data_IF_687873103039
#
_entry.id   IF_687873103039
#
_cell.length_a   1.000
_cell.length_b   1.000
_cell.length_c   1.000
_cell.angle_alpha   90.00
_cell.angle_beta   90.00
_cell.angle_gamma   90.00
#
_symmetry.space_group_name_H-M   'P 1'
#
loop_
_entity.id
_entity.type
_entity.pdbx_description
1 polymer ?
#
# COMPACT_ATOMS: atom_id res chain seq x y z
N UNK A 1 -4.76 17.16 28.68
CA UNK A 1 -5.13 17.59 27.43
C UNK A 1 -5.41 16.27 27.04
N UNK A 2 -6.23 15.83 27.11
CA UNK A 2 -7.29 13.90 26.48
C UNK A 2 -7.25 14.31 25.11
N UNK A 3 -6.46 14.20 23.84
CA UNK A 3 -6.36 14.64 22.64
C UNK A 3 -7.35 12.65 22.18
N UNK A 4 -8.45 13.44 21.73
CA UNK A 4 -9.28 12.09 21.17
C UNK A 4 -9.57 11.71 19.56
N UNK A 5 -8.35 10.71 19.57
CA UNK A 5 -8.21 10.37 18.04
C UNK A 5 -9.38 9.86 17.10
N UNK A 6 -9.83 10.61 16.23
CA UNK A 6 -11.06 10.27 15.36
C UNK A 6 -11.04 8.83 15.06
N UNK A 7 -11.59 7.71 15.32
CA UNK A 7 -11.91 6.85 15.31
C UNK A 7 -12.48 6.42 13.88
N UNK A 8 -11.54 5.64 13.45
CA UNK A 8 -12.47 4.96 11.45
C UNK A 8 -13.58 3.82 12.11
N UNK A 9 -14.51 4.00 11.53
CA UNK A 9 -15.54 2.52 12.23
C UNK A 9 -16.01 2.37 10.62
N UNK A 10 -15.47 2.32 9.68
CA UNK A 10 -16.43 1.92 8.38
C UNK A 10 -15.29 1.11 7.47
N UNK A 11 -15.59 0.10 6.64
CA UNK A 11 -14.37 -0.61 5.55
C UNK A 11 -15.09 -0.16 4.46
N UNK A 12 -14.82 0.86 4.34
CA UNK A 12 -14.93 1.94 2.75
C UNK A 12 -13.12 2.51 2.37
N UNK A 13 -13.26 2.93 1.15
CA UNK A 13 -12.13 3.72 0.72
C UNK A 13 -12.02 4.56 1.37
N UNK A 14 -12.65 6.02 2.40
CA UNK A 14 -13.17 6.56 2.47
C UNK A 14 -12.11 6.64 3.99
N UNK A 15 -12.19 5.41 5.02
CA UNK A 15 -11.62 4.75 6.05
C UNK A 15 -10.14 4.62 5.59
N UNK A 16 -9.75 4.38 4.51
CA UNK A 16 -8.41 3.95 3.80
C UNK A 16 -7.46 5.72 4.17
N UNK A 17 -8.44 6.56 3.23
CA UNK A 17 -8.10 8.52 3.73
C UNK A 17 -8.01 9.09 4.83
N UNK A 18 -8.95 8.12 5.79
CA UNK A 18 -8.68 8.43 7.41
C UNK A 18 -7.36 8.36 7.94
N UNK A 19 -6.90 6.84 7.57
CA UNK A 19 -5.71 6.38 8.24
C UNK A 19 -4.63 7.11 7.83
N UNK A 20 -3.97 7.52 6.68
CA UNK A 20 -2.93 8.35 6.35
C UNK A 20 -3.32 9.62 6.66
N UNK A 21 -4.42 10.05 6.91
CA UNK A 21 -4.51 11.58 7.89
C UNK A 21 -3.80 11.24 9.07
N UNK A 22 -4.31 10.05 10.20
CA UNK A 22 -3.87 10.05 11.39
C UNK A 22 -2.62 9.73 11.24
N UNK A 23 -1.79 9.05 10.32
CA UNK A 23 -0.53 8.63 10.32
C UNK A 23 0.03 9.32 9.84
N UNK A 24 -0.28 10.67 9.26
CA UNK A 24 0.68 11.70 9.27
C UNK A 24 0.71 12.62 10.19
N UNK A 25 -0.55 12.54 11.07
CA UNK A 25 -0.41 12.84 12.50
C UNK A 25 0.38 12.72 13.04
N UNK A 26 0.16 11.45 13.53
CA UNK A 26 1.06 10.58 14.64
C UNK A 26 2.72 10.78 14.04
N UNK A 27 3.02 11.05 12.43
CA UNK A 27 5.03 11.46 12.34
C UNK A 27 4.71 12.57 12.47
N UNK A 28 3.80 13.82 12.44
CA UNK A 28 4.08 15.06 12.28
C UNK A 28 4.21 15.47 14.16
N UNK A 29 3.39 14.85 14.77
CA UNK A 29 3.99 15.23 15.96
C UNK A 29 4.81 14.47 16.93
N UNK A 30 5.53 13.55 16.46
CA UNK A 30 6.55 12.92 16.26
C UNK A 30 7.99 13.24 15.66
N UNK A 31 8.16 14.18 15.92
CA UNK A 31 9.41 15.07 15.05
C UNK A 31 10.38 13.80 15.03
N UNK A 32 10.75 13.21 16.08
CA UNK A 32 12.03 12.68 16.42
C UNK A 32 11.89 11.36 15.60
N UNK A 33 10.98 11.44 14.70
CA UNK A 33 10.89 10.23 14.12
C UNK A 33 11.03 9.99 12.62
N UNK A 34 11.47 11.31 12.10
CA UNK A 34 12.21 11.72 10.78
C UNK A 34 10.85 11.07 9.72
N UNK A 35 9.82 10.13 9.90
CA UNK A 35 9.06 10.02 8.95
C UNK A 35 8.35 10.87 8.47
N UNK A 36 8.00 12.26 9.13
CA UNK A 36 7.42 13.40 7.51
C UNK A 36 9.01 14.44 7.82
N UNK A 37 9.20 14.63 6.31
CA UNK A 37 10.53 15.95 6.61
C UNK A 37 10.03 17.07 6.76
N UNK A 38 11.24 17.77 7.25
CA UNK A 38 11.03 18.83 7.58
C UNK A 38 10.77 20.10 6.50
N UNK A 39 11.65 19.62 4.78
CA UNK A 39 11.81 20.27 4.03
C UNK A 39 10.07 20.22 3.32
N UNK A 40 9.61 21.40 3.15
CA UNK A 40 8.33 21.63 2.65
C UNK A 40 8.11 20.75 0.79
N UNK A 41 9.42 20.56 0.21
CA UNK A 41 9.36 20.05 -0.89
C UNK A 41 9.28 17.97 -0.85
N UNK A 42 10.14 17.91 0.02
CA UNK A 42 9.88 16.52 0.30
C UNK A 42 8.64 16.04 1.14
N UNK A 43 8.59 17.18 2.21
CA UNK A 43 6.96 16.42 2.48
C UNK A 43 5.84 16.64 2.07
N UNK A 44 5.99 17.34 0.72
CA UNK A 44 4.62 17.29 -0.45
C UNK A 44 5.07 16.58 -1.29
N UNK A 45 5.89 15.40 -1.71
CA UNK A 45 6.43 14.36 -1.83
C UNK A 45 5.87 12.93 -1.26
N UNK A 46 6.05 13.10 0.18
CA UNK A 46 5.44 12.22 0.70
C UNK A 46 4.31 12.07 0.71
N UNK A 47 3.15 13.22 0.91
CA UNK A 47 2.20 13.39 0.86
C UNK A 47 1.69 12.67 -0.82
N UNK A 48 2.08 13.31 -1.43
CA UNK A 48 1.92 12.38 -2.89
C UNK A 48 2.10 10.87 -2.98
N UNK A 49 3.18 10.35 -2.12
CA UNK A 49 3.61 8.74 -2.57
C UNK A 49 1.99 8.37 -1.57
N UNK A 50 1.44 8.62 -0.53
CA UNK A 50 0.23 7.86 0.17
C UNK A 50 -0.64 8.51 -0.76
N UNK A 51 -1.43 9.58 -1.09
CA UNK A 51 -1.85 9.54 -2.21
C UNK A 51 -2.43 8.56 -3.62
N UNK A 52 -1.17 8.45 -3.93
CA UNK A 52 -0.77 7.26 -5.07
C UNK A 52 -1.15 6.27 -4.70
N UNK A 53 -0.57 5.51 -3.54
CA UNK A 53 -0.65 4.57 -2.52
C UNK A 53 -2.43 4.33 -2.33
N UNK A 54 -2.88 5.04 -1.76
CA UNK A 54 -4.06 5.07 -1.76
C UNK A 54 -5.25 4.99 -2.70
N UNK A 55 -5.30 5.94 -3.74
CA UNK A 55 -5.79 6.00 -4.90
C UNK A 55 -5.82 5.28 -6.15
N UNK A 56 -4.47 4.97 -6.28
CA UNK A 56 -4.13 3.97 -7.95
C UNK A 56 -3.74 2.62 -7.39
N UNK A 57 -3.70 2.03 -6.12
CA UNK A 57 -3.13 0.48 -5.93
C UNK A 57 -4.38 0.29 -5.08
N UNK A 58 -4.40 0.98 -3.23
CA UNK A 58 -5.78 0.33 -2.54
C UNK A 58 -7.00 0.06 -2.68
N UNK A 59 -7.48 1.26 -3.26
CA UNK A 59 -8.82 1.24 -3.20
C UNK A 59 -9.13 0.47 -4.38
N UNK A 60 -8.46 0.60 -5.88
CA UNK A 60 -8.89 -0.67 -6.66
C UNK A 60 -8.75 -2.08 -6.56
N UNK A 61 -7.49 -2.52 -6.01
CA UNK A 61 -7.76 -3.75 -5.23
C UNK A 61 -9.18 -3.81 -4.23
N UNK A 62 -9.60 -3.14 -3.06
CA UNK A 62 -10.43 -3.12 -2.53
C UNK A 62 -11.86 -3.64 -2.75
N UNK A 63 -11.53 -2.86 -4.08
CA UNK A 63 -13.17 -2.76 -4.95
C UNK A 63 -13.15 -4.54 -5.53
N UNK A 64 -11.84 -4.97 -5.99
CA UNK A 64 -11.60 -6.51 -6.46
C UNK A 64 -11.88 -7.52 -5.60
N UNK A 65 -11.34 -7.02 -4.35
CA UNK A 65 -11.07 -7.77 -3.34
C UNK A 65 -12.68 -7.77 -3.16
N UNK A 66 -13.60 -6.64 -2.54
CA UNK A 66 -15.17 -6.71 -1.92
C UNK A 66 -15.90 -7.55 -2.59
N UNK A 67 -15.55 -7.74 -4.69
CA UNK A 67 -16.22 -8.79 -4.90
C UNK A 67 -15.85 -10.26 -4.93
N UNK A 68 -14.51 -10.45 -4.93
CA UNK A 68 -14.04 -11.58 -4.03
C UNK A 68 -15.10 -12.08 -3.14
N UNK A 69 -15.05 -11.60 -2.10
CA UNK A 69 -15.55 -11.87 -0.88
C UNK A 69 -17.12 -11.41 -0.66
N UNK A 70 -18.04 -11.85 -1.93
CA UNK A 70 -19.32 -11.40 -1.77
C UNK A 70 -19.71 -9.94 -1.51
N UNK A 71 -19.13 -9.07 -0.96
CA UNK A 71 -19.79 -7.85 -0.18
C UNK A 71 -20.20 -7.26 -1.09
N UNK A 72 -20.01 -6.94 -2.53
CA UNK A 72 -21.04 -6.52 -3.56
C UNK A 72 -20.50 -7.91 -5.16
N UNK A 73 -21.69 -7.15 -5.92
CA UNK A 73 -21.74 -7.99 -7.02
C UNK A 73 -20.01 -8.37 -7.98
N UNK A 74 -19.88 -9.06 -7.72
CA UNK A 74 -18.57 -10.00 -8.94
C UNK A 74 -18.45 -9.75 -9.98
N UNK A 75 -18.06 -9.19 -10.96
CA UNK A 75 -17.40 -8.68 -12.33
C UNK A 75 -16.30 -8.99 -12.47
N UNK A 76 -16.25 -10.21 -13.93
CA UNK A 76 -14.54 -10.74 -14.13
C UNK A 76 -14.37 -9.69 -15.06
N UNK A 77 -14.64 -9.18 -15.94
CA UNK A 77 -14.07 -7.76 -17.10
C UNK A 77 -13.72 -6.85 -16.16
N UNK A 78 -14.61 -6.18 -15.13
CA UNK A 78 -14.35 -5.22 -14.57
C UNK A 78 -13.00 -5.27 -13.20
N UNK A 79 -12.92 -6.82 -13.07
CA UNK A 79 -12.27 -6.79 -12.12
C UNK A 79 -10.65 -6.71 -12.99
N UNK A 80 -10.63 -7.55 -14.45
CA UNK A 80 -9.53 -7.21 -15.13
C UNK A 80 -9.21 -6.15 -14.84
N UNK A 81 -9.99 -5.22 -15.75
CA UNK A 81 -9.97 -4.02 -15.95
C UNK A 81 -9.19 -3.49 -15.26
N UNK A 82 -9.90 -3.13 -13.77
CA UNK A 82 -8.91 -2.80 -12.63
C UNK A 82 -7.84 -2.88 -12.49
N UNK A 83 -7.74 -4.33 -12.29
CA UNK A 83 -6.29 -4.83 -11.87
C UNK A 83 -4.94 -4.59 -13.46
N UNK A 84 -5.47 -4.83 -14.39
CA UNK A 84 -4.82 -3.90 -15.55
C UNK A 84 -4.23 -2.33 -15.20
N UNK A 85 -5.09 -1.59 -14.64
CA UNK A 85 -4.63 -0.38 -13.77
C UNK A 85 -3.58 -0.41 -13.28
N UNK A 86 -3.75 -1.34 -11.88
CA UNK A 86 -2.57 -1.62 -11.21
C UNK A 86 -1.86 -1.90 -11.29
N UNK A 87 -1.54 -2.49 -12.32
CA UNK A 87 -0.23 -3.54 -13.39
C UNK A 87 0.32 -1.89 -14.03
N UNK A 88 -0.31 -1.14 -14.51
CA UNK A 88 0.28 0.03 -15.07
C UNK A 88 1.17 1.08 -13.84
N UNK A 89 0.48 0.90 -13.11
CA UNK A 89 0.93 2.01 -12.20
C UNK A 89 2.38 1.03 -11.06
N UNK A 90 1.98 -0.46 -11.15
CA UNK A 90 3.34 -0.78 -10.73
C UNK A 90 4.15 -0.94 -11.73
N UNK A 91 3.94 -0.90 -12.82
CA UNK A 91 5.45 -0.28 -14.05
C UNK A 91 6.18 0.48 -13.18
N UNK A 92 5.32 1.56 -13.19
CA UNK A 92 6.02 2.94 -12.93
C UNK A 92 6.79 2.86 -11.60
N UNK A 93 6.22 2.26 -10.51
CA UNK A 93 6.96 2.16 -9.37
C UNK A 93 8.11 1.48 -9.16
N UNK A 94 8.17 0.20 -10.08
CA UNK A 94 9.10 -0.72 -9.90
C UNK A 94 10.44 -0.14 -10.38
N UNK A 95 9.87 0.88 -11.96
CA UNK A 95 11.21 1.49 -12.61
C UNK A 95 11.48 2.83 -11.04
N UNK A 96 10.53 3.31 -10.58
CA UNK A 96 11.07 4.10 -9.84
C UNK A 96 11.72 3.89 -8.58
N UNK A 97 11.34 2.23 -8.08
CA UNK A 97 12.20 2.39 -6.79
C UNK A 97 13.78 1.35 -7.57
N UNK A 98 13.67 0.98 -8.49
CA UNK A 98 14.81 0.44 -9.31
C UNK A 98 16.01 0.63 -8.95
N UNK A 99 16.43 2.30 -8.98
CA UNK A 99 18.06 2.63 -8.34
C UNK A 99 17.67 3.71 -7.47
N UNK A 100 16.30 3.44 -6.19
CA UNK A 100 16.16 4.28 -5.11
C UNK A 100 16.22 3.00 -3.55
N UNK A 101 16.71 3.87 -2.51
CA UNK A 101 16.38 2.85 -1.61
C UNK A 101 15.24 3.32 -0.70
N UNK A 102 14.95 4.67 -1.09
CA UNK A 102 13.60 5.05 -0.12
C UNK A 102 13.10 5.92 -1.43
N UNK A 103 12.13 6.29 -1.00
CA UNK A 103 10.62 6.72 -2.05
C UNK A 103 11.44 8.09 -1.82
N UNK A 104 11.70 8.88 -0.70
CA UNK A 104 12.01 10.62 -0.61
C UNK A 104 13.28 10.88 0.23
N UNK A 105 13.73 11.99 -0.47
CA UNK A 105 14.92 12.07 0.38
C UNK A 105 15.94 11.65 0.43
N UNK A 106 16.35 9.60 -0.16
CA UNK A 106 17.07 9.12 0.24
C UNK A 106 17.47 8.51 1.89
N UNK A 107 16.23 8.79 2.75
CA UNK A 107 15.62 8.54 3.86
C UNK A 107 14.17 7.42 4.17
N UNK A 108 14.18 6.61 4.84
CA UNK A 108 12.87 6.21 5.41
C UNK A 108 12.11 7.17 5.46
N UNK A 109 10.78 7.27 5.33
CA UNK A 109 9.70 7.95 5.58
C UNK A 109 8.25 7.25 5.50
N UNK A 110 7.37 8.21 6.16
CA UNK A 110 5.72 7.83 5.94
C UNK A 110 5.91 7.14 4.52
N UNK A 111 5.88 7.52 3.66
CA UNK A 111 5.83 7.38 1.95
C UNK A 111 6.04 5.64 1.90
N UNK A 112 7.45 5.58 2.50
CA UNK A 112 7.71 4.17 2.60
C UNK A 112 7.49 3.13 3.07
N UNK A 113 6.70 3.34 3.92
CA UNK A 113 5.88 2.83 5.21
C UNK A 113 4.52 2.21 4.71
N UNK A 114 3.47 3.21 4.28
CA UNK A 114 2.42 3.40 3.08
C UNK A 114 2.56 2.54 1.97
N UNK A 115 3.93 2.86 1.02
CA UNK A 115 4.06 1.53 -0.26
C UNK A 115 3.94 0.24 0.06
N UNK A 116 5.01 -0.01 1.41
CA UNK A 116 5.38 -1.52 1.58
C UNK A 116 3.72 -2.15 2.36
N UNK A 117 3.09 -1.27 3.10
CA UNK A 117 1.67 -1.71 3.22
C UNK A 117 0.85 -2.19 2.30
N UNK A 118 0.96 -1.38 1.62
CA UNK A 118 -0.09 -1.62 0.38
C UNK A 118 0.34 -2.61 -0.45
N UNK A 119 1.78 -2.64 -0.60
CA UNK A 119 2.34 -3.91 -1.86
C UNK A 119 2.03 -5.31 -0.76
N UNK A 120 1.92 -5.16 0.59
CA UNK A 120 1.56 -6.58 1.26
C UNK A 120 0.30 -6.88 0.83
N UNK A 121 -0.56 -5.88 0.73
CA UNK A 121 -2.10 -6.37 0.90
C UNK A 121 -2.04 -7.37 -0.40
N UNK A 122 -1.65 -6.45 -1.85
CA UNK A 122 -1.33 -6.70 -3.05
C UNK A 122 -0.87 -8.47 -2.86
N UNK A 123 0.40 -8.84 -2.10
CA UNK A 123 1.38 -9.63 -2.28
C UNK A 123 0.22 -10.88 -1.45
N UNK A 124 -0.79 -10.29 -0.66
CA UNK A 124 -1.15 -11.44 0.08
C UNK A 124 -2.68 -12.04 -0.53
N UNK A 125 -2.69 -11.58 -1.64
CA UNK A 125 -3.95 -11.63 -2.36
C UNK A 125 -4.00 -11.71 -4.17
N UNK A 126 -3.50 -10.64 -4.53
CA UNK A 126 -3.55 -10.52 -6.13
C UNK A 126 -1.95 -10.97 -6.89
N UNK A 127 -1.24 -10.70 -5.96
CA UNK A 127 0.13 -10.58 -6.81
C UNK A 127 1.27 -11.80 -7.04
N UNK A 128 0.70 -12.38 -7.86
CA UNK A 128 1.04 -14.12 -8.19
C UNK A 128 2.78 -14.21 -8.78
N UNK A 129 2.71 -14.92 -8.27
CA UNK A 129 4.27 -15.54 -9.02
C UNK A 129 4.61 -15.00 -10.66
N UNK A 130 3.76 -14.64 -11.56
CA UNK A 130 4.44 -14.10 -12.86
C UNK A 130 4.03 -12.68 -12.49
N UNK A 131 2.98 -12.32 -11.55
CA UNK A 131 3.02 -11.07 -11.30
C UNK A 131 4.86 -10.16 -10.26
N UNK A 132 5.29 -11.44 -9.54
CA UNK A 132 6.28 -11.40 -8.77
C UNK A 132 7.73 -10.81 -10.22
N UNK A 133 7.34 -11.86 -10.85
CA UNK A 133 8.51 -11.76 -11.62
C UNK A 133 8.32 -10.85 -12.53
N UNK A 134 7.32 -10.13 -12.86
CA UNK A 134 7.42 -8.94 -14.05
C UNK A 134 7.80 -7.47 -12.92
N UNK A 135 7.51 -7.48 -11.57
CA UNK A 135 8.32 -6.48 -11.08
C UNK A 135 9.16 -6.88 -9.94
N UNK A 136 10.06 -7.48 -10.05
CA UNK A 136 11.28 -8.02 -9.03
C UNK A 136 11.79 -6.37 -8.22
N UNK A 137 11.82 -5.65 -8.86
CA UNK A 137 12.61 -4.29 -8.27
C UNK A 137 11.34 -3.31 -6.96
N UNK A 138 10.76 -3.77 -7.29
CA UNK A 138 9.18 -3.59 -6.51
C UNK A 138 8.60 -4.73 -5.18
N UNK A 139 8.62 -5.68 -5.54
CA UNK A 139 9.29 -7.44 -4.40
C UNK A 139 10.04 -6.81 -3.87
N UNK A 140 11.71 -6.30 -4.00
CA UNK A 140 12.76 -6.62 -3.41
C UNK A 140 12.79 -5.24 -2.51
N UNK A 141 12.16 -4.25 -2.96
CA UNK A 141 11.63 -2.86 -2.61
C UNK A 141 10.77 -3.20 -1.11
N UNK A 142 9.95 -4.04 -1.69
CA UNK A 142 8.89 -4.69 -0.42
C UNK A 142 9.66 -5.22 0.86
N UNK A 143 10.30 -6.34 0.59
CA UNK A 143 10.72 -7.27 1.27
C UNK A 143 12.15 -6.28 2.37
N UNK A 144 12.91 -5.31 1.55
CA UNK A 144 14.30 -4.49 2.37
C UNK A 144 12.87 -3.61 3.52
N UNK A 145 12.06 -2.99 3.17
CA UNK A 145 11.44 -1.99 4.18
C UNK A 145 10.86 -2.78 5.35
N UNK A 146 10.28 -4.15 4.76
CA UNK A 146 9.72 -4.60 5.56
C UNK A 146 11.11 -4.97 7.13
N UNK A 147 12.25 -5.50 6.48
CA UNK A 147 13.31 -6.12 7.24
C UNK A 147 14.00 -4.64 7.96
N UNK A 148 13.73 -2.94 7.56
CA UNK A 148 14.10 -2.24 8.23
C UNK A 148 13.78 -2.40 9.78
N UNK A 149 15.09 -2.24 10.68
CA UNK A 149 14.95 -2.66 12.08
C UNK A 149 13.88 -1.36 12.94
N UNK A 150 14.15 -0.48 12.43
CA UNK A 150 13.26 0.58 12.49
C UNK A 150 11.35 0.23 12.57
N UNK A 151 11.06 -0.59 11.94
CA UNK A 151 9.50 -1.28 12.34
C UNK A 151 9.42 -1.59 13.29
N UNK A 152 10.71 -2.82 13.78
CA UNK A 152 10.90 -3.31 14.70
C UNK A 152 9.35 -4.77 14.79
N UNK A 153 9.23 -5.14 13.82
CA UNK A 153 8.27 -6.12 13.02
C UNK A 153 7.21 -5.64 13.10
N UNK A 154 6.73 -4.32 13.15
CA UNK A 154 5.48 -4.03 13.04
C UNK A 154 4.34 -4.57 12.14
N UNK A 155 5.23 -4.57 10.63
CA UNK A 155 4.80 -5.55 9.74
C UNK A 155 4.40 -6.71 9.34
N UNK A 156 5.33 -7.46 10.09
CA UNK A 156 5.51 -8.68 10.02
C UNK A 156 6.56 -9.44 8.72
N UNK A 157 6.07 -10.38 8.73
CA UNK A 157 6.76 -10.69 7.30
C UNK A 157 6.21 -11.00 6.30
N UNK A 158 6.76 -10.71 4.95
CA UNK A 158 6.17 -10.65 3.48
C UNK A 158 5.48 -12.20 3.37
N UNK A 159 4.33 -11.77 3.24
CA UNK A 159 3.34 -12.61 2.74
C UNK A 159 3.10 -12.56 1.23
N UNK A 160 3.70 -13.96 0.63
CA UNK A 160 3.37 -13.36 -1.03
C UNK A 160 3.12 -15.19 -1.51
N UNK A 161 1.44 -15.03 -2.52
CA UNK A 161 1.02 -15.89 -2.36
C UNK A 161 1.91 -16.85 -4.05
N UNK A 162 1.33 -17.68 -4.39
CA UNK A 162 1.79 -18.57 -5.02
C UNK A 162 0.63 -18.08 -6.35
N UNK A 163 -0.65 -18.35 -6.43
CA UNK A 163 -1.91 -18.02 -7.27
C UNK A 163 -2.56 -16.57 -6.50
N UNK A 164 -2.57 -15.98 -7.89
CA UNK A 164 -4.08 -14.93 -7.24
C UNK A 164 -5.22 -15.32 -6.90
N UNK A 165 -5.71 -14.77 -5.73
CA UNK A 165 -7.26 -15.37 -5.14
C UNK A 165 -8.29 -15.11 -6.44
N UNK A 166 -8.86 -16.15 -6.62
CA UNK A 166 -10.03 -16.41 -7.78
C UNK A 166 -11.32 -16.27 -6.88
N UNK A 167 -12.01 -15.68 -7.47
CA UNK A 167 -13.69 -15.50 -7.02
C UNK A 167 -14.68 -17.04 -6.64
N UNK A 168 -15.25 -17.63 -6.16
CA UNK A 168 -15.90 -19.18 -5.77
C UNK A 168 -17.19 -18.65 -5.97
N UNK A 169 -18.32 -19.48 -6.15
CA UNK A 169 -19.38 -19.42 -5.65
C UNK A 169 -19.80 -19.70 -3.84
N UNK A 170 -20.24 -18.85 -3.74
CA UNK A 170 -20.92 -19.30 -2.16
C UNK A 170 -21.23 -20.50 -1.99
N UNK A 171 -21.24 -21.03 -1.11
CA UNK A 171 -21.23 -22.57 -0.71
C UNK A 171 -22.82 -22.46 -0.20
N UNK A 172 -23.73 -23.31 -0.89
CA UNK A 172 -25.22 -23.36 -0.43
C UNK A 172 -25.56 -23.60 1.18
#
# INVERSE_FOLDING_TARGET
MSIRLPECHSVSSSCELKTSAIAEYVASVTLESGLMPTDPGEAAQVRMWLHICEAEIMAPLSVVNKGLIHLIPYDDEMSDGILQTVHRRLTNINNWVSDREYLVGGRFTLADLTLASVLGHGYAKFFDKAWQGAYPYALEYHKRILADPKLNGALGEPVLVGKAAVWKPKEA
#
